data_IF_340474079373
#
_entry.id   IF_340474079373
#
_cell.length_a   1.000
_cell.length_b   1.000
_cell.length_c   1.000
_cell.angle_alpha   90.00
_cell.angle_beta   90.00
_cell.angle_gamma   90.00
#
_symmetry.space_group_name_H-M   'P 1'
#
loop_
_entity.id
_entity.type
_entity.pdbx_description
1 polymer ?
#
# COMPACT_ATOMS: atom_id res chain seq x y z
N UNK A 1 4.49 34.66 6.13
CA UNK A 1 3.80 34.57 5.47
C UNK A 1 5.01 32.95 5.04
N UNK A 2 6.17 33.08 5.11
CA UNK A 2 6.68 32.01 4.34
C UNK A 2 6.66 30.86 4.92
N UNK A 3 6.77 30.54 6.33
CA UNK A 3 6.19 29.10 7.17
C UNK A 3 4.84 28.75 7.08
N UNK A 4 3.53 29.63 6.38
CA UNK A 4 2.28 28.75 6.66
C UNK A 4 2.54 28.06 5.72
N UNK A 5 2.74 28.92 4.20
CA UNK A 5 2.60 28.72 3.00
C UNK A 5 3.04 27.81 2.60
N UNK A 6 5.15 27.53 3.55
CA UNK A 6 5.51 26.10 3.65
C UNK A 6 5.01 24.83 3.80
N UNK A 7 4.08 24.97 5.08
CA UNK A 7 3.53 23.82 5.88
C UNK A 7 2.37 23.42 5.39
N UNK A 8 1.53 24.31 4.59
CA UNK A 8 0.32 24.06 3.83
C UNK A 8 0.90 23.25 2.08
N UNK A 9 2.29 23.47 1.74
CA UNK A 9 2.71 22.49 0.74
C UNK A 9 3.02 21.43 1.22
N UNK A 10 3.87 21.61 2.30
CA UNK A 10 4.32 19.87 2.91
C UNK A 10 2.69 18.85 3.04
N UNK A 11 1.95 19.59 3.59
CA UNK A 11 0.85 18.84 4.30
C UNK A 11 0.12 18.05 2.64
N UNK A 12 -0.51 19.25 1.73
CA UNK A 12 -0.27 19.10 0.38
C UNK A 12 0.58 17.67 -0.22
N UNK A 13 1.77 17.87 -0.10
CA UNK A 13 2.52 17.11 -0.50
C UNK A 13 2.16 15.27 0.09
N UNK A 14 2.23 15.66 2.00
CA UNK A 14 2.00 14.17 2.51
C UNK A 14 0.66 13.55 2.42
N UNK A 15 -0.37 14.17 1.59
CA UNK A 15 -1.41 13.49 1.35
C UNK A 15 -1.35 13.11 0.03
N UNK A 16 -1.22 13.51 -0.65
CA UNK A 16 -0.36 13.18 -2.02
C UNK A 16 0.34 11.62 -2.06
N UNK A 17 1.37 11.89 -1.48
CA UNK A 17 2.40 10.57 -1.26
C UNK A 17 1.29 9.58 -0.72
N UNK A 18 0.62 9.96 0.47
CA UNK A 18 -0.84 8.73 0.91
C UNK A 18 -1.69 8.22 -0.03
N UNK A 19 -2.36 8.90 -0.47
CA UNK A 19 -2.89 8.22 -1.61
C UNK A 19 -2.42 7.55 -2.78
N UNK A 20 -0.78 8.16 -2.95
CA UNK A 20 0.00 6.84 -4.11
C UNK A 20 0.38 5.69 -3.58
N UNK A 21 0.46 5.71 -2.14
CA UNK A 21 0.81 4.42 -1.57
C UNK A 21 -0.72 3.58 -1.24
N UNK A 22 -1.73 4.45 -1.24
CA UNK A 22 -3.10 3.61 -1.26
C UNK A 22 -3.74 3.48 -2.90
N UNK A 23 -3.43 3.68 -4.01
CA UNK A 23 -3.69 3.72 -4.64
C UNK A 23 -2.43 2.34 -5.31
N UNK A 24 -1.45 2.33 -5.10
CA UNK A 24 -0.62 1.17 -5.18
C UNK A 24 -0.54 -0.25 -4.22
N UNK A 25 -1.20 0.04 -3.12
CA UNK A 25 -1.55 -1.25 -2.04
C UNK A 25 -2.52 -2.12 -2.89
N UNK A 26 -4.12 -1.34 -3.18
CA UNK A 26 -5.08 -1.70 -4.06
C UNK A 26 -4.60 -2.31 -5.13
N UNK A 27 -3.83 -1.50 -6.11
CA UNK A 27 -3.57 -2.15 -7.26
C UNK A 27 -2.84 -3.59 -7.29
N UNK A 28 -1.95 -3.53 -6.41
CA UNK A 28 -1.42 -5.02 -5.72
C UNK A 28 -2.24 -5.85 -5.82
N UNK A 29 -3.37 -5.61 -4.80
CA UNK A 29 -4.24 -6.49 -3.84
C UNK A 29 -5.00 -7.39 -5.12
N UNK A 30 -5.74 -6.19 -5.78
CA UNK A 30 -6.05 -6.39 -7.02
C UNK A 30 -5.49 -7.28 -8.18
N UNK A 31 -4.05 -7.00 -8.45
CA UNK A 31 -3.35 -8.05 -8.79
C UNK A 31 -3.26 -9.40 -8.47
N UNK A 32 -2.64 -9.76 -7.23
CA UNK A 32 -2.62 -10.93 -5.88
C UNK A 32 -4.03 -11.72 -6.77
N UNK A 33 -5.11 -11.15 -6.63
CA UNK A 33 -6.04 -11.71 -6.67
C UNK A 33 -7.14 -12.01 -7.91
N UNK A 34 -6.47 -11.26 -8.80
CA UNK A 34 -6.73 -11.37 -10.37
C UNK A 34 -6.00 -12.53 -11.23
N UNK A 35 -4.63 -12.28 -10.98
CA UNK A 35 -3.65 -12.99 -11.75
C UNK A 35 -2.75 -14.54 -11.18
N UNK A 36 -2.40 -14.27 -9.79
CA UNK A 36 -1.71 -15.01 -8.90
C UNK A 36 -2.93 -16.45 -8.47
N UNK A 37 -4.41 -15.84 -8.18
CA UNK A 37 -5.12 -17.09 -8.10
C UNK A 37 -4.99 -17.90 -9.37
N UNK A 38 -5.20 -17.16 -10.64
CA UNK A 38 -5.28 -17.50 -12.06
C UNK A 38 -4.28 -18.29 -12.68
N UNK A 39 -2.68 -18.37 -11.92
CA UNK A 39 -1.57 -18.87 -12.10
C UNK A 39 -1.81 -20.31 -11.16
N UNK A 40 -2.57 -20.24 -9.96
CA UNK A 40 -2.50 -20.86 -8.90
C UNK A 40 -3.38 -22.38 -9.81
N UNK A 41 -4.33 -21.62 -10.14
CA UNK A 41 -5.47 -22.93 -10.69
C UNK A 41 -4.80 -23.32 -12.08
N UNK A 42 -4.10 -22.53 -12.54
CA UNK A 42 -3.53 -23.10 -14.08
C UNK A 42 -2.12 -24.52 -13.44
N UNK A 43 -1.92 -23.92 -12.37
CA UNK A 43 -0.34 -24.86 -11.80
C UNK A 43 -1.26 -25.86 -11.00
N UNK A 44 -2.60 -26.09 -10.95
CA UNK A 44 -3.33 -26.93 -10.50
C UNK A 44 -3.96 -27.98 -11.39
N UNK A 45 -3.59 -27.36 -12.29
CA UNK A 45 -4.39 -28.07 -13.28
C UNK A 45 -3.48 -29.09 -14.71
N UNK A 46 -2.15 -28.43 -14.37
CA UNK A 46 -0.55 -28.97 -14.71
C UNK A 46 -0.26 -30.02 -13.71
N UNK A 47 -0.66 -29.64 -12.92
CA UNK A 47 -0.28 -30.68 -11.89
C UNK A 47 -0.63 -32.13 -11.46
N UNK A 48 -2.01 -32.44 -12.46
CA UNK A 48 -2.70 -33.41 -12.73
C UNK A 48 -1.57 -34.53 -13.36
N UNK A 49 -0.49 -34.00 -14.16
CA UNK A 49 -0.06 -34.79 -15.00
C UNK A 49 1.28 -35.09 -14.03
N UNK A 50 2.41 -34.26 -13.50
CA UNK A 50 2.98 -33.87 -12.67
C UNK A 50 2.68 -33.43 -11.48
N UNK A 51 2.62 -34.45 -10.78
CA UNK A 51 1.56 -33.59 -9.23
C UNK A 51 3.31 -33.49 -8.17
N UNK A 52 3.97 -33.50 -8.18
CA UNK A 52 4.81 -32.97 -7.24
C UNK A 52 5.41 -31.61 -7.88
N UNK A 53 5.67 -30.99 -9.30
CA UNK A 53 5.76 -29.98 -9.65
C UNK A 53 4.84 -29.25 -9.87
N UNK A 54 3.67 -29.76 -9.73
CA UNK A 54 2.53 -29.16 -9.41
C UNK A 54 2.13 -28.40 -8.28
N UNK A 55 2.48 -29.03 -7.35
CA UNK A 55 2.50 -29.01 -5.83
C UNK A 55 3.68 -27.60 -5.42
N UNK A 56 4.69 -27.87 -6.15
CA UNK A 56 5.98 -27.27 -6.07
C UNK A 56 5.45 -25.88 -6.64
N UNK A 57 5.16 -25.59 -7.66
CA UNK A 57 4.18 -24.12 -8.17
C UNK A 57 3.37 -23.52 -7.87
N UNK A 58 2.76 -24.29 -7.08
CA UNK A 58 1.47 -24.19 -6.41
C UNK A 58 2.17 -23.33 -4.67
N UNK A 59 3.08 -24.00 -4.46
CA UNK A 59 3.79 -23.47 -3.11
C UNK A 59 3.88 -22.35 -3.49
N UNK A 60 5.22 -21.99 -4.74
CA UNK A 60 5.63 -20.65 -4.85
C UNK A 60 4.70 -19.86 -5.18
N UNK A 61 3.80 -19.89 -5.98
CA UNK A 61 2.99 -19.26 -6.41
C UNK A 61 2.25 -18.63 -4.48
N UNK A 62 1.70 -19.32 -4.18
CA UNK A 62 0.93 -18.87 -2.80
C UNK A 62 1.76 -18.19 -2.08
N UNK A 63 3.18 -18.66 -1.82
CA UNK A 63 4.65 -17.89 -1.39
C UNK A 63 4.96 -16.58 -1.72
N UNK A 64 4.77 -16.31 -3.13
CA UNK A 64 4.83 -14.70 -4.04
C UNK A 64 3.72 -14.44 -3.59
N UNK A 65 2.52 -14.28 -3.60
CA UNK A 65 1.22 -14.11 -3.31
C UNK A 65 1.14 -13.77 -1.77
N UNK A 66 1.59 -14.04 -0.86
CA UNK A 66 1.63 -13.83 0.54
C UNK A 66 2.74 -12.64 0.83
N UNK A 67 3.81 -12.61 -0.08
CA UNK A 67 4.66 -11.53 0.01
C UNK A 67 4.36 -10.25 -0.66
N UNK A 68 3.44 -10.08 -1.62
CA UNK A 68 2.74 -9.15 -2.46
C UNK A 68 1.73 -9.01 -1.59
N UNK A 69 1.17 -9.64 -0.83
CA UNK A 69 -0.32 -8.65 0.07
C UNK A 69 0.39 -8.42 1.32
N UNK A 70 1.52 -8.76 1.50
CA UNK A 70 2.11 -8.11 2.87
C UNK A 70 2.97 -6.92 2.91
N UNK A 71 2.99 -6.80 1.30
CA UNK A 71 3.42 -5.56 0.94
C UNK A 71 2.61 -4.34 0.52
N UNK A 72 1.71 -4.80 0.42
CA UNK A 72 0.33 -3.88 0.07
C UNK A 72 -0.10 -3.31 1.13
N UNK A 73 -0.05 -4.46 2.57
CA UNK A 73 -0.18 -4.21 3.83
C UNK A 73 0.91 -3.05 4.27
N UNK A 74 1.80 -3.19 4.24
CA UNK A 74 3.13 -2.26 4.48
C UNK A 74 2.56 -0.63 3.73
N UNK A 75 2.28 -0.83 2.51
CA UNK A 75 1.75 0.21 1.81
C UNK A 75 0.75 1.04 2.59
N UNK A 76 -0.58 0.28 2.62
CA UNK A 76 -1.69 0.94 3.16
C UNK A 76 -0.80 1.85 4.68
N UNK A 77 -0.65 0.62 5.52
CA UNK A 77 0.37 1.54 7.07
C UNK A 77 1.34 2.64 6.45
N UNK A 78 1.78 2.91 5.57
CA UNK A 78 2.26 4.24 5.72
C UNK A 78 1.62 5.03 5.37
N UNK A 79 0.83 4.76 4.20
CA UNK A 79 -0.57 5.91 3.92
C UNK A 79 -0.91 6.50 4.98
N UNK A 80 -1.25 5.85 6.06
CA UNK A 80 -1.95 5.80 6.83
C UNK A 80 -1.40 6.71 7.69
N UNK A 81 -0.13 6.49 8.13
CA UNK A 81 1.13 7.15 9.20
C UNK A 81 1.00 8.72 8.54
N UNK A 82 1.75 8.83 7.12
CA UNK A 82 1.50 9.79 6.36
C UNK A 82 0.24 10.69 6.69
N UNK A 83 -1.44 10.38 6.54
CA UNK A 83 -2.28 11.02 6.49
C UNK A 83 -1.92 11.56 7.97
N UNK A 84 -1.97 10.49 9.28
CA UNK A 84 -1.47 11.02 10.55
C UNK A 84 -0.53 12.32 11.14
N UNK A 85 0.38 12.03 10.58
CA UNK A 85 1.52 12.96 9.73
C UNK A 85 0.70 14.43 9.67
N UNK A 86 0.35 14.60 8.60
CA UNK A 86 -0.59 15.27 7.88
C UNK A 86 -1.43 16.31 8.60
N UNK A 87 -1.72 15.45 9.57
CA UNK A 87 -3.02 15.78 10.59
C UNK A 87 -2.31 16.59 12.01
N UNK A 88 -1.71 16.35 12.13
CA UNK A 88 -0.30 16.33 13.39
C UNK A 88 -0.10 17.88 12.89
N UNK A 89 0.21 17.53 11.35
CA UNK A 89 1.00 19.52 11.20
C UNK A 89 -0.32 20.63 10.95
N UNK A 90 -1.18 19.81 10.44
CA UNK A 90 -2.77 21.07 10.34
C UNK A 90 -2.76 21.28 11.86
N UNK A 91 -3.11 20.35 13.08
CA UNK A 91 -3.05 20.75 14.26
C UNK A 91 -2.11 21.48 14.97
N UNK A 92 -0.82 21.83 14.40
CA UNK A 92 0.64 22.26 15.25
C UNK A 92 0.14 23.89 14.49
N UNK A 93 0.19 23.45 13.31
CA UNK A 93 -0.54 24.86 12.34
C UNK A 93 -1.50 25.77 13.23
N UNK A 94 -2.54 25.17 13.57
CA UNK A 94 -3.80 25.84 13.75
C UNK A 94 -3.70 26.56 15.45
N UNK A 95 -2.82 25.73 15.86
CA UNK A 95 -2.29 25.91 17.43
C UNK A 95 -1.23 27.36 17.68
N UNK A 96 -0.56 27.03 16.42
CA UNK A 96 0.11 28.39 16.07
C UNK A 96 0.32 29.22 15.94
N UNK A 97 -0.94 29.61 15.36
CA UNK A 97 -1.73 30.58 14.28
C UNK A 97 -2.96 31.40 15.50
N UNK A 98 -3.29 30.40 16.60
CA UNK A 98 -3.97 30.79 17.78
C UNK A 98 -2.29 31.71 19.00
N UNK A 99 -2.02 31.22 18.96
CA UNK A 99 -1.03 31.73 19.83
C UNK A 99 -0.44 32.75 19.29
N UNK A 100 -0.32 33.46 18.00
CA UNK A 100 0.08 34.40 17.54
C UNK A 100 -0.94 35.50 17.11
N UNK A 101 -1.77 35.25 17.29
CA UNK A 101 -3.23 36.01 17.30
C UNK A 101 -3.59 36.57 18.33
#
# INVERSE_FOLDING_TARGET
MGESDAARVDVAALLDVARGYDALADAVDAAVRVHLTRLSFDGAVAGRAYTVRGDALRNAVEQVGDGMRLWARASAEIASALRASADRYVEADARGARRVG
#
